data_IF_988937412673
#
_entry.id   IF_988937412673
#
_cell.length_a   1.000
_cell.length_b   1.000
_cell.length_c   1.000
_cell.angle_alpha   90.00
_cell.angle_beta   90.00
_cell.angle_gamma   90.00
#
_symmetry.space_group_name_H-M   'P 1'
#
loop_
_entity.id
_entity.type
_entity.pdbx_description
1 polymer ?
#
# COMPACT_ATOMS: atom_id res chain seq x y z
N UNK A 1 15.72 85.01 7.11
CA UNK A 1 16.80 83.69 6.62
C UNK A 1 16.22 82.75 7.93
N UNK A 2 15.50 82.02 7.64
CA UNK A 2 14.40 81.18 8.56
C UNK A 2 14.77 79.54 8.46
N UNK A 3 15.33 78.95 9.47
CA UNK A 3 15.57 77.54 9.37
C UNK A 3 14.50 76.65 9.85
N UNK A 4 13.77 75.85 8.50
CA UNK A 4 12.82 75.10 9.22
C UNK A 4 13.06 73.64 9.75
N UNK A 5 12.76 72.96 10.88
CA UNK A 5 13.09 71.99 11.43
C UNK A 5 12.56 70.55 10.84
N UNK A 6 13.10 69.84 10.49
CA UNK A 6 12.36 68.63 9.98
C UNK A 6 12.34 67.78 11.30
N UNK A 7 11.17 66.96 11.11
CA UNK A 7 10.47 65.79 12.02
C UNK A 7 10.90 64.53 11.45
N UNK A 8 11.83 63.76 12.17
CA UNK A 8 11.72 62.24 11.59
C UNK A 8 10.39 61.61 12.53
N UNK A 9 10.12 61.50 11.85
CA UNK A 9 8.80 60.25 12.28
C UNK A 9 8.99 58.32 11.91
N UNK A 10 8.95 57.81 12.82
CA UNK A 10 9.87 56.85 13.08
C UNK A 10 8.63 56.03 13.18
N UNK A 11 8.28 55.19 11.92
CA UNK A 11 6.74 54.13 11.60
C UNK A 11 7.50 53.15 12.24
N UNK A 12 6.98 52.53 13.25
CA UNK A 12 6.90 50.76 14.01
C UNK A 12 6.32 49.92 12.94
N UNK A 13 6.26 49.17 12.55
CA UNK A 13 5.57 48.44 12.03
C UNK A 13 5.78 47.53 12.56
N UNK A 14 4.22 46.71 13.39
CA UNK A 14 3.96 45.71 14.05
C UNK A 14 3.72 44.48 13.07
N UNK A 15 5.08 43.53 13.02
CA UNK A 15 4.56 41.98 11.97
C UNK A 15 3.93 41.41 12.71
N UNK A 16 2.90 41.51 12.51
CA UNK A 16 1.87 39.94 13.05
C UNK A 16 2.66 38.79 12.43
N UNK A 17 3.37 38.02 13.05
CA UNK A 17 3.65 36.58 12.10
C UNK A 17 1.87 35.70 11.69
N UNK A 18 1.95 35.45 10.43
CA UNK A 18 0.84 34.86 9.84
C UNK A 18 1.40 33.42 10.41
N UNK A 19 0.52 32.77 11.42
CA UNK A 19 0.87 31.36 11.93
C UNK A 19 -0.04 30.67 10.30
N UNK A 20 0.75 30.21 9.74
CA UNK A 20 0.45 29.52 8.77
C UNK A 20 -0.40 28.34 9.25
N UNK A 21 -1.23 28.04 10.21
CA UNK A 21 -1.74 26.76 10.46
C UNK A 21 -2.67 26.19 9.84
N UNK A 22 -1.39 25.25 8.72
CA UNK A 22 -2.28 23.84 8.11
C UNK A 22 -3.49 23.58 8.92
N UNK A 23 -4.65 24.11 8.65
CA UNK A 23 -5.65 23.08 9.15
C UNK A 23 -6.29 21.87 8.74
N UNK A 24 -5.21 20.87 8.69
CA UNK A 24 -6.17 19.03 8.60
C UNK A 24 -7.06 19.18 9.49
N UNK A 25 -7.98 19.37 8.45
CA UNK A 25 -9.37 18.28 8.54
C UNK A 25 -9.35 17.46 8.50
N UNK A 26 -8.55 16.42 9.21
CA UNK A 26 -8.54 14.81 9.16
C UNK A 26 -10.09 14.65 9.37
N UNK A 27 -10.55 14.37 8.15
CA UNK A 27 -12.24 13.52 8.13
C UNK A 27 -11.15 12.25 8.48
N UNK A 28 -12.28 11.63 9.19
CA UNK A 28 -12.23 9.81 9.28
C UNK A 28 -12.37 9.26 7.96
N UNK A 29 -11.65 8.15 7.36
CA UNK A 29 -12.03 7.73 5.67
C UNK A 29 -13.00 7.50 6.23
N UNK A 30 -14.02 7.52 5.04
CA UNK A 30 -15.90 6.65 4.95
C UNK A 30 -15.69 5.60 4.17
N UNK A 31 -16.65 4.64 4.04
CA UNK A 31 -17.08 4.29 3.06
C UNK A 31 -17.64 4.55 2.06
N UNK A 32 -16.79 3.90 0.71
CA UNK A 32 -17.24 4.51 -1.08
C UNK A 32 -17.49 3.81 -1.68
N UNK A 33 -19.13 4.04 -1.84
CA UNK A 33 -19.77 3.49 -2.83
C UNK A 33 -19.06 3.21 -4.34
N UNK A 34 -19.27 2.27 -4.79
CA UNK A 34 -19.18 2.26 -6.47
C UNK A 34 -17.44 2.09 -7.04
N UNK A 35 -16.83 1.41 -5.61
CA UNK A 35 -15.53 0.83 -6.04
C UNK A 35 -15.31 -0.44 -6.37
N UNK A 36 -16.40 -1.41 -6.97
CA UNK A 36 -16.05 -2.46 -7.27
C UNK A 36 -16.64 -3.31 -6.25
N UNK A 37 -17.01 -4.58 -6.44
CA UNK A 37 -16.91 -5.91 -5.59
C UNK A 37 -15.81 -6.97 -4.87
N UNK A 38 -15.18 -6.30 -4.00
CA UNK A 38 -13.77 -7.26 -3.89
C UNK A 38 -14.64 -7.37 -2.36
N UNK A 39 -14.29 -8.76 -1.66
CA UNK A 39 -14.70 -9.23 -0.35
C UNK A 39 -13.40 -10.34 -0.31
N UNK A 40 -12.50 -9.31 0.73
CA UNK A 40 -11.20 -10.31 0.97
C UNK A 40 -11.34 -11.11 2.62
N UNK A 41 -11.75 -12.53 3.03
CA UNK A 41 -11.95 -12.45 3.95
C UNK A 41 -11.23 -11.82 5.03
N UNK A 42 -10.77 -11.48 6.27
CA UNK A 42 -10.08 -11.69 7.01
C UNK A 42 -10.55 -12.14 8.62
N UNK A 43 -9.11 -12.42 9.67
CA UNK A 43 -10.00 -12.90 11.01
C UNK A 43 -10.14 -11.60 11.68
N UNK A 44 -10.99 -10.61 11.30
CA UNK A 44 -11.74 -9.95 12.21
C UNK A 44 -13.34 -10.20 12.40
N UNK A 45 -13.84 -10.07 13.98
CA UNK A 45 -14.89 -10.04 13.80
C UNK A 45 -16.05 -8.37 14.02
N UNK A 46 -15.12 -7.69 14.08
CA UNK A 46 -15.89 -6.44 13.46
C UNK A 46 -16.20 -6.38 11.72
N UNK A 47 -17.48 -6.08 11.65
CA UNK A 47 -17.98 -6.14 10.02
C UNK A 47 -17.62 -4.71 9.48
N UNK A 48 -17.74 -3.92 10.54
CA UNK A 48 -16.47 -2.45 9.66
C UNK A 48 -15.72 -2.89 9.61
N UNK A 49 -14.68 -3.54 10.54
CA UNK A 49 -13.21 -3.48 10.33
C UNK A 49 -12.85 -4.17 8.87
N UNK A 50 -13.86 -5.42 8.61
CA UNK A 50 -13.87 -5.87 7.47
C UNK A 50 -13.86 -4.90 6.30
N UNK A 51 -15.12 -4.23 5.67
CA UNK A 51 -15.86 -3.34 5.18
C UNK A 51 -14.26 -2.06 4.89
N UNK A 52 -13.52 -1.82 5.64
CA UNK A 52 -12.54 -0.53 5.76
C UNK A 52 -11.22 -1.28 5.04
N UNK A 53 -10.77 -2.99 5.52
CA UNK A 53 -10.22 -3.85 5.00
C UNK A 53 -10.49 -3.66 3.52
N UNK A 54 -11.68 -4.27 3.16
CA UNK A 54 -12.16 -4.81 1.75
C UNK A 54 -11.57 -3.47 0.73
N UNK A 55 -12.27 -2.42 1.33
CA UNK A 55 -12.24 -0.82 0.23
C UNK A 55 -10.48 -0.71 0.44
N UNK A 56 -9.71 -0.76 1.51
CA UNK A 56 -8.31 -0.67 1.03
C UNK A 56 -7.92 -1.57 0.29
N UNK A 57 -8.27 -2.60 -0.29
CA UNK A 57 -7.83 -3.48 -0.79
C UNK A 57 -8.43 -3.08 -2.67
N UNK A 58 -9.72 -3.08 -2.13
CA UNK A 58 -10.30 -2.23 -3.85
C UNK A 58 -9.38 -0.88 -4.14
N UNK A 59 -8.93 0.04 -3.27
CA UNK A 59 -8.21 1.09 -3.37
C UNK A 59 -6.66 0.35 -4.24
N UNK A 60 -6.12 -0.15 -3.75
CA UNK A 60 -5.00 -0.86 -3.65
C UNK A 60 -5.11 -0.99 -5.46
N UNK A 61 -5.53 -1.99 -5.81
CA UNK A 61 -6.08 -2.74 -7.30
C UNK A 61 -6.72 -1.43 -8.46
N UNK A 62 -7.30 0.00 -7.27
CA UNK A 62 -7.38 1.02 -8.07
C UNK A 62 -6.15 2.00 -7.98
N UNK A 63 -4.43 1.79 -7.61
CA UNK A 63 -3.95 2.44 -7.47
C UNK A 63 -3.89 3.87 -6.47
N UNK A 64 -4.86 3.99 -5.74
CA UNK A 64 -5.35 5.17 -4.66
C UNK A 64 -4.90 4.47 -3.15
N UNK A 65 -3.43 4.81 -3.50
CA UNK A 65 -2.19 3.87 -1.98
C UNK A 65 -2.67 4.71 -0.78
N UNK A 66 -2.80 5.82 -0.77
CA UNK A 66 -3.27 6.99 0.12
C UNK A 66 -4.61 7.07 1.10
N UNK A 67 -5.38 6.40 0.16
CA UNK A 67 -6.52 6.13 0.16
C UNK A 67 -6.93 4.90 0.90
N UNK A 68 -6.32 3.85 0.18
CA UNK A 68 -6.13 2.60 0.54
C UNK A 68 -5.39 2.61 2.23
N UNK A 69 -4.24 3.11 2.47
CA UNK A 69 -3.74 3.35 3.72
C UNK A 69 -4.40 3.69 4.48
N UNK A 70 -5.28 4.76 4.71
CA UNK A 70 -6.44 5.57 5.29
C UNK A 70 -7.48 4.54 5.76
N UNK A 71 -7.96 3.52 4.79
CA UNK A 71 -8.76 2.58 4.94
C UNK A 71 -7.94 1.66 5.79
N UNK A 72 -6.82 0.95 5.58
CA UNK A 72 -6.26 -0.15 6.40
C UNK A 72 -6.24 0.03 7.53
N UNK A 73 -5.87 1.65 7.96
CA UNK A 73 -5.38 2.40 9.19
C UNK A 73 -7.08 2.03 10.13
N UNK A 74 -7.53 2.94 9.30
CA UNK A 74 -9.21 2.76 9.96
C UNK A 74 -9.66 1.20 10.54
N UNK A 75 -9.51 -0.03 9.55
CA UNK A 75 -9.58 -1.27 10.11
C UNK A 75 -9.01 -1.51 11.17
N UNK A 76 -7.43 -1.54 11.18
CA UNK A 76 -6.55 -1.32 12.48
C UNK A 76 -7.15 -0.50 13.93
N UNK A 77 -7.43 0.33 13.13
CA UNK A 77 -8.65 1.62 14.76
C UNK A 77 -9.50 0.39 14.61
N UNK A 78 -10.53 -0.28 13.92
CA UNK A 78 -11.95 -0.67 14.44
C UNK A 78 -11.63 -2.00 15.19
N UNK A 79 -10.31 -2.61 15.10
CA UNK A 79 -9.62 -3.99 15.21
C UNK A 79 -8.23 -3.98 15.49
N UNK A 80 -8.01 -3.27 16.68
CA UNK A 80 -6.52 -3.64 17.13
C UNK A 80 -5.84 -4.64 16.84
N UNK A 81 -6.36 -5.62 16.66
CA UNK A 81 -5.59 -6.98 16.65
C UNK A 81 -5.45 -7.80 15.72
N UNK A 82 -6.34 -6.76 14.05
CA UNK A 82 -6.44 -7.17 12.81
C UNK A 82 -5.00 -7.60 12.24
N UNK A 83 -4.26 -8.68 12.70
CA UNK A 83 -2.89 -8.18 11.71
C UNK A 83 -2.79 -7.73 10.01
N UNK A 84 -3.73 -8.11 9.83
CA UNK A 84 -4.16 -8.01 8.32
C UNK A 84 -3.97 -6.50 7.67
N UNK A 85 -4.83 -5.83 8.92
CA UNK A 85 -4.68 -4.50 8.69
C UNK A 85 -3.62 -3.17 8.68
N UNK A 86 -2.10 -4.22 9.41
CA UNK A 86 -1.27 -3.40 9.01
C UNK A 86 -0.50 -3.82 8.04
N UNK A 87 -0.49 -5.41 7.63
CA UNK A 87 -0.51 -5.98 6.75
C UNK A 87 -0.63 -4.57 4.94
N UNK A 88 -2.07 -4.04 5.18
CA UNK A 88 -2.50 -3.29 4.42
C UNK A 88 -1.68 -2.21 4.23
N UNK A 89 -1.63 -1.46 5.94
CA UNK A 89 -0.90 0.16 5.68
C UNK A 89 0.96 -0.22 4.78
N UNK A 90 1.21 -1.71 5.19
CA UNK A 90 2.42 -1.63 5.02
C UNK A 90 2.41 -1.62 3.11
N UNK A 91 1.42 -2.75 2.33
CA UNK A 91 1.38 -2.84 1.31
C UNK A 91 1.28 -1.71 0.68
N UNK A 92 0.52 -0.77 1.01
CA UNK A 92 0.47 0.54 0.12
C UNK A 92 1.60 1.90 0.83
N UNK A 93 2.82 1.47 1.26
CA UNK A 93 3.99 1.90 1.97
C UNK A 93 4.93 1.94 0.76
N UNK A 94 4.96 0.49 0.46
CA UNK A 94 5.85 -0.65 -0.15
C UNK A 94 6.38 0.28 -1.78
N UNK A 95 6.80 -0.31 -2.51
CA UNK A 95 7.34 0.04 -4.29
C UNK A 95 6.27 -0.64 -4.77
N UNK A 96 5.51 0.48 -6.06
CA UNK A 96 4.60 -0.71 -6.67
C UNK A 96 5.29 0.35 -8.06
N UNK A 97 4.34 -0.47 -9.20
CA UNK A 97 4.54 -0.65 -10.50
C UNK A 97 5.02 1.11 -10.72
N UNK A 98 4.04 2.05 -10.53
CA UNK A 98 4.58 3.35 -10.69
C UNK A 98 5.57 4.51 -9.97
N UNK A 99 5.84 4.02 -8.79
CA UNK A 99 6.04 4.59 -7.44
C UNK A 99 7.53 3.67 -6.98
N UNK A 100 8.86 3.99 -7.31
CA UNK A 100 9.52 3.58 -6.45
C UNK A 100 9.45 3.97 -5.02
N UNK A 101 10.12 3.04 -3.98
CA UNK A 101 10.02 3.71 -2.65
C UNK A 101 11.00 4.51 -2.48
N UNK A 102 10.85 5.50 -1.14
CA UNK A 102 12.01 5.81 -0.68
C UNK A 102 12.24 5.91 0.63
N UNK A 103 13.13 5.87 1.54
CA UNK A 103 13.83 5.84 2.39
C UNK A 103 13.06 6.04 4.03
N UNK A 104 12.11 7.05 3.78
CA UNK A 104 10.88 7.28 4.93
C UNK A 104 9.72 6.17 5.16
N UNK A 105 9.41 5.82 3.53
CA UNK A 105 8.35 4.99 3.10
C UNK A 105 8.36 3.87 3.39
N UNK A 106 9.85 3.18 3.30
CA UNK A 106 10.59 1.91 3.21
C UNK A 106 10.46 1.81 4.42
N UNK A 107 11.19 2.35 5.61
CA UNK A 107 11.41 2.60 6.91
C UNK A 107 9.93 2.38 7.53
N UNK A 108 8.82 3.13 7.44
CA UNK A 108 7.09 3.32 7.48
C UNK A 108 6.78 1.98 7.47
N UNK A 109 6.79 1.40 6.39
CA UNK A 109 6.37 -0.04 5.56
C UNK A 109 6.79 -1.24 6.76
N UNK A 110 8.21 -1.49 7.30
CA UNK A 110 9.03 -2.11 8.09
C UNK A 110 8.10 -1.98 9.07
N UNK A 111 8.10 -0.97 9.89
CA UNK A 111 7.50 -0.99 10.77
C UNK A 111 5.87 -1.42 11.00
N UNK A 112 5.26 -1.39 10.00
CA UNK A 112 4.10 -1.44 9.81
C UNK A 112 3.79 -3.06 9.53
N UNK A 113 4.42 -3.69 9.45
CA UNK A 113 4.92 -5.33 8.74
C UNK A 113 5.29 -5.59 9.90
N UNK A 114 6.12 -5.38 10.47
CA UNK A 114 6.57 -5.76 12.32
C UNK A 114 5.71 -5.63 13.02
N UNK A 115 4.71 -4.55 13.26
CA UNK A 115 3.01 -4.49 13.76
C UNK A 115 2.50 -6.19 13.59
N UNK A 116 2.26 -6.50 11.94
CA UNK A 116 1.55 -7.38 11.53
C UNK A 116 2.18 -8.85 12.26
N UNK A 117 3.49 -8.85 12.07
CA UNK A 117 3.88 -9.73 12.57
C UNK A 117 3.88 -10.11 14.08
N UNK A 118 3.79 -9.06 14.56
CA UNK A 118 3.48 -9.03 16.26
C UNK A 118 1.92 -9.47 17.00
N UNK A 119 1.18 -9.91 15.67
CA UNK A 119 -0.27 -9.77 15.84
C UNK A 119 -0.48 -11.24 14.88
N UNK A 120 -0.08 -11.74 14.92
CA UNK A 120 0.05 -12.79 13.37
C UNK A 120 -0.65 -14.14 13.99
N UNK A 121 -0.69 -14.61 15.41
CA UNK A 121 -1.01 -15.64 16.34
C UNK A 121 -2.68 -15.69 16.28
N UNK A 122 -2.91 -13.91 16.39
CA UNK A 122 -4.67 -14.18 15.66
C UNK A 122 -5.52 -14.12 14.53
N UNK A 123 -4.22 -14.24 13.49
CA UNK A 123 -4.30 -14.41 12.07
C UNK A 123 -4.61 -15.46 11.76
N UNK A 124 -5.50 -15.97 10.79
CA UNK A 124 -5.46 -17.24 10.10
C UNK A 124 -4.56 -17.69 9.55
N UNK A 125 -4.62 -19.42 8.95
CA UNK A 125 -3.18 -19.65 8.37
C UNK A 125 -3.16 -18.78 6.65
N UNK A 126 -3.77 -18.48 6.07
CA UNK A 126 -3.58 -17.94 5.15
C UNK A 126 -3.19 -16.54 4.95
N UNK A 127 -3.61 -15.57 6.11
CA UNK A 127 -3.23 -14.06 6.19
C UNK A 127 -2.12 -14.42 7.21
N UNK A 128 -1.63 -15.70 7.37
CA UNK A 128 0.04 -15.35 8.15
C UNK A 128 0.95 -15.64 7.05
N UNK A 129 0.33 -16.36 6.06
CA UNK A 129 0.98 -16.22 4.34
C UNK A 129 1.37 -14.91 4.01
N UNK A 130 0.16 -14.12 4.17
CA UNK A 130 0.61 -12.86 3.54
C UNK A 130 1.66 -11.90 4.13
N UNK A 131 1.25 -11.93 5.33
CA UNK A 131 2.20 -11.78 6.45
C UNK A 131 3.37 -11.58 6.25
N UNK A 132 3.76 -13.22 6.86
CA UNK A 132 5.39 -13.18 6.26
C UNK A 132 5.88 -13.34 5.02
N UNK A 133 5.18 -13.03 3.66
CA UNK A 133 5.09 -12.55 2.79
C UNK A 133 5.62 -11.34 2.52
N UNK A 134 4.95 -9.97 2.79
CA UNK A 134 5.19 -9.10 2.72
C UNK A 134 6.44 -8.59 3.87
N UNK A 135 6.33 -9.27 4.92
CA UNK A 135 7.57 -9.19 5.69
C UNK A 135 9.21 -9.53 4.84
N UNK A 136 9.28 -10.22 3.91
CA UNK A 136 10.42 -10.59 3.38
C UNK A 136 10.66 -9.68 2.31
N UNK A 137 9.74 -8.45 2.49
CA UNK A 137 9.86 -7.47 1.14
C UNK A 137 10.96 -6.42 1.77
N UNK A 138 10.98 -6.08 3.32
CA UNK A 138 11.23 -5.15 4.03
C UNK A 138 12.54 -5.23 5.09
N UNK A 139 12.98 -4.28 5.25
CA UNK A 139 14.46 -4.45 5.77
C UNK A 139 14.75 -2.87 6.91
N UNK A 140 15.09 -3.15 8.06
CA UNK A 140 15.40 -2.02 8.49
C UNK A 140 16.97 -1.27 8.54
N UNK A 141 17.22 -2.19 7.67
CA UNK A 141 18.81 -1.78 7.09
C UNK A 141 18.65 -0.72 6.40
N UNK A 142 19.26 0.39 5.88
CA UNK A 142 18.88 1.48 5.21
C UNK A 142 19.85 1.30 4.04
N UNK A 143 21.16 0.36 3.80
CA UNK A 143 21.59 -0.02 2.90
C UNK A 143 20.75 -1.33 2.53
N UNK A 144 20.22 -1.95 2.47
CA UNK A 144 19.69 -3.19 1.99
C UNK A 144 19.28 -3.11 0.31
N UNK A 145 19.57 -4.43 0.01
CA UNK A 145 19.87 -4.38 -1.84
C UNK A 145 17.84 -4.72 -1.72
N UNK A 146 17.07 -3.32 -2.12
CA UNK A 146 15.68 -3.66 -2.42
C UNK A 146 15.50 -4.30 -3.65
N UNK A 147 16.15 -4.64 -4.90
CA UNK A 147 15.54 -5.86 -5.35
C UNK A 147 15.89 -7.06 -4.95
N UNK A 148 16.81 -7.72 -4.33
CA UNK A 148 16.83 -8.55 -3.44
C UNK A 148 15.54 -8.83 -2.42
N UNK A 149 15.18 -8.13 -1.97
CA UNK A 149 14.01 -8.15 -1.09
C UNK A 149 12.67 -8.13 -2.08
N UNK A 150 12.74 -7.59 -3.10
CA UNK A 150 11.55 -7.50 -4.11
C UNK A 150 11.13 -9.10 -4.28
N UNK A 151 12.61 -9.72 -5.04
CA UNK A 151 12.46 -10.65 -5.23
C UNK A 151 12.09 -11.92 -4.24
N UNK A 152 12.56 -11.71 -2.99
CA UNK A 152 12.37 -12.78 -1.61
C UNK A 152 11.06 -12.70 -1.46
N UNK A 153 10.00 -11.22 -1.48
CA UNK A 153 8.44 -11.20 -1.69
C UNK A 153 7.99 -12.16 -2.65
N UNK A 154 8.56 -11.71 -3.91
CA UNK A 154 7.80 -12.82 -5.18
C UNK A 154 8.22 -14.09 -5.05
N UNK A 155 8.69 -14.23 -4.41
CA UNK A 155 9.26 -15.57 -4.32
C UNK A 155 8.62 -16.49 -2.88
N UNK A 156 7.69 -16.07 -2.10
CA UNK A 156 7.41 -16.18 -0.47
C UNK A 156 5.62 -15.73 -1.29
N UNK A 157 5.17 -14.72 -2.25
CA UNK A 157 3.84 -15.05 -3.02
C UNK A 157 3.83 -16.11 -3.66
N UNK A 158 4.87 -16.52 -4.20
CA UNK A 158 4.72 -17.64 -5.07
C UNK A 158 4.22 -18.89 -4.59
N UNK A 159 4.75 -18.90 -2.98
CA UNK A 159 4.54 -20.04 -2.06
C UNK A 159 3.03 -19.96 -1.42
N UNK A 160 2.70 -18.67 -1.53
CA UNK A 160 1.38 -18.34 -0.94
C UNK A 160 0.00 -18.76 -1.47
N UNK A 161 0.61 -18.02 -3.40
CA UNK A 161 -0.50 -18.63 -4.11
C UNK A 161 -0.52 -20.11 -4.98
N UNK A 162 0.68 -20.70 -4.62
CA UNK A 162 0.21 -22.06 -4.45
C UNK A 162 0.00 -22.96 -3.97
N UNK A 163 0.06 -22.34 -2.19
CA UNK A 163 -0.65 -23.18 -1.05
C UNK A 163 -2.22 -22.99 -1.21
N UNK A 164 -2.46 -21.84 -1.60
CA UNK A 164 -4.19 -21.38 -1.04
C UNK A 164 -4.14 -21.20 -2.84
N UNK A 165 -4.50 -22.05 -4.01
CA UNK A 165 -4.63 -21.50 -5.54
C UNK A 165 -5.86 -20.56 -5.72
N UNK A 166 -7.14 -21.18 -4.61
CA UNK A 166 -8.34 -20.44 -4.69
C UNK A 166 -8.50 -19.19 -4.06
N UNK A 167 -7.81 -18.94 -3.82
CA UNK A 167 -7.23 -17.28 -3.30
C UNK A 167 -6.69 -16.66 -4.04
N UNK A 168 -7.82 -15.95 -4.96
CA UNK A 168 -7.15 -15.22 -6.44
C UNK A 168 -6.96 -14.04 -6.20
N UNK A 169 -7.15 -13.19 -4.69
CA UNK A 169 -6.66 -12.19 -4.61
C UNK A 169 -4.64 -12.23 -4.22
N UNK A 170 -4.59 -13.70 -3.46
CA UNK A 170 -3.18 -14.02 -3.01
C UNK A 170 -2.41 -14.39 -4.80
N UNK A 171 -3.37 -15.28 -5.85
CA UNK A 171 -2.45 -15.37 -6.93
C UNK A 171 -2.81 -14.28 -7.98
N UNK A 172 -3.41 -13.02 -7.68
CA UNK A 172 -3.63 -11.81 -8.15
C UNK A 172 -1.99 -11.15 -7.86
N UNK A 173 -1.88 -10.81 -6.44
CA UNK A 173 -0.70 -10.26 -5.54
C UNK A 173 0.49 -10.84 -6.44
N UNK A 174 0.21 -12.41 -6.27
CA UNK A 174 1.91 -12.96 -7.06
C UNK A 174 2.63 -12.29 -8.45
N UNK A 175 1.11 -12.17 -8.87
CA UNK A 175 1.20 -11.78 -10.58
C UNK A 175 2.20 -10.39 -10.50
N UNK A 176 1.34 -9.42 -9.27
CA UNK A 176 2.12 -7.90 -9.59
C UNK A 176 3.32 -7.98 -8.58
N UNK A 177 3.85 -9.11 -7.74
CA UNK A 177 5.19 -9.16 -7.50
C UNK A 177 6.27 -9.51 -8.65
N UNK A 178 5.66 -9.96 -9.64
CA UNK A 178 6.77 -10.32 -10.48
C UNK A 178 6.97 -8.77 -11.76
N UNK A 179 5.73 -8.79 -11.90
CA UNK A 179 5.71 -7.18 -12.27
C UNK A 179 6.62 -6.21 -11.83
N UNK A 180 6.77 -5.66 -10.75
CA UNK A 180 7.18 -4.98 -9.48
C UNK A 180 8.92 -5.06 -9.95
N UNK A 181 8.96 -6.12 -10.24
CA UNK A 181 10.81 -6.40 -10.59
C UNK A 181 11.24 -5.96 -11.47
N UNK A 182 10.31 -6.02 -12.41
CA UNK A 182 10.95 -5.17 -13.85
C UNK A 182 9.84 -4.15 -14.13
N UNK A 183 9.39 -2.71 -13.60
CA UNK A 183 8.66 -1.97 -14.02
C UNK A 183 8.20 -1.21 -15.38
N UNK A 184 7.59 -1.04 -16.01
CA UNK A 184 7.74 -0.78 -17.13
C UNK A 184 8.27 -1.33 -18.24
N UNK A 185 8.57 -2.41 -18.07
CA UNK A 185 9.70 -3.40 -19.14
C UNK A 185 9.23 -4.63 -19.31
N UNK A 186 8.11 -4.87 -19.02
CA UNK A 186 7.64 -6.09 -19.39
C UNK A 186 7.24 -6.29 -20.91
N UNK A 187 7.19 -5.96 -21.87
CA UNK A 187 7.33 -6.05 -23.19
C UNK A 187 8.57 -5.18 -24.12
N UNK A 188 9.24 -5.57 -24.80
CA UNK A 188 10.28 -4.95 -25.44
C UNK A 188 9.46 -4.28 -26.64
N UNK A 189 10.04 -3.06 -27.78
CA UNK A 189 9.66 -2.64 -28.56
C UNK A 189 8.92 -3.40 -29.54
N UNK A 190 9.83 -4.29 -29.71
CA UNK A 190 9.42 -5.50 -30.96
C UNK A 190 8.56 -6.59 -30.56
N UNK A 191 7.83 -6.26 -29.32
CA UNK A 191 6.81 -7.25 -28.61
C UNK A 191 7.45 -8.39 -28.25
N UNK A 192 8.90 -8.78 -27.61
CA UNK A 192 9.17 -10.14 -27.14
C UNK A 192 8.96 -9.68 -25.55
N UNK A 193 8.28 -10.71 -24.94
CA UNK A 193 8.33 -10.74 -23.56
C UNK A 193 9.56 -10.72 -22.59
N UNK A 194 9.54 -10.45 -21.96
CA UNK A 194 10.65 -9.91 -21.02
C UNK A 194 10.33 -10.91 -19.97
N UNK A 195 12.03 -11.32 -18.97
CA UNK A 195 11.27 -12.60 -18.02
C UNK A 195 10.75 -12.28 -16.77
N UNK A 196 9.67 -13.34 -16.96
CA UNK A 196 8.42 -13.58 -15.94
C UNK A 196 7.50 -12.64 -16.67
N UNK A 197 7.14 -12.49 -18.16
CA UNK A 197 6.14 -11.86 -18.32
C UNK A 197 5.49 -12.58 -18.90
N UNK A 198 5.52 -13.98 -19.74
CA UNK A 198 4.49 -14.92 -19.72
C UNK A 198 3.95 -15.47 -18.85
N UNK A 199 4.43 -15.76 -17.70
CA UNK A 199 3.90 -16.49 -16.50
C UNK A 199 3.12 -14.90 -15.65
N UNK A 200 3.42 -13.60 -15.88
CA UNK A 200 2.46 -12.89 -15.56
C UNK A 200 1.25 -12.93 -16.32
N UNK A 201 0.62 -12.89 -17.41
CA UNK A 201 0.01 -13.20 -18.42
C UNK A 201 -1.20 -14.50 -18.01
N UNK A 202 0.05 -15.70 -17.86
CA UNK A 202 -0.65 -17.04 -17.39
C UNK A 202 -1.39 -16.59 -16.46
N UNK A 203 -0.58 -16.15 -14.97
CA UNK A 203 -1.11 -16.45 -13.87
C UNK A 203 -3.00 -15.44 -13.69
N UNK A 204 -2.66 -14.32 -14.61
CA UNK A 204 -3.65 -13.18 -14.33
C UNK A 204 -4.76 -13.69 -15.49
N UNK A 205 -4.87 -14.49 -16.03
CA UNK A 205 -5.45 -15.15 -17.40
C UNK A 205 -6.02 -16.50 -16.74
N UNK A 206 -5.34 -17.10 -15.78
CA UNK A 206 -5.68 -17.84 -14.78
C UNK A 206 -7.25 -17.82 -13.64
N UNK A 207 -6.51 -16.55 -13.38
CA UNK A 207 -7.58 -15.68 -12.51
C UNK A 207 -8.70 -15.41 -13.05
N UNK A 208 -9.19 -14.41 -14.22
CA UNK A 208 -9.92 -13.94 -15.06
C UNK A 208 -11.08 -15.17 -15.45
N UNK A 209 -10.27 -16.58 -15.81
CA UNK A 209 -11.21 -17.40 -16.32
C UNK A 209 -11.75 -18.00 -15.06
N UNK A 210 -11.67 -17.51 -13.57
CA UNK A 210 -12.08 -18.21 -12.63
C UNK A 210 -13.39 -17.27 -11.89
N UNK A 211 -12.85 -16.12 -12.04
CA UNK A 211 -13.51 -14.76 -11.80
C UNK A 211 -13.26 -13.72 -13.17
N UNK A 212 -14.25 -13.51 -14.18
CA UNK A 212 -13.68 -12.88 -15.30
C UNK A 212 -14.02 -11.24 -14.50
N UNK A 213 -14.77 -11.22 -13.39
CA UNK A 213 -14.79 -9.57 -12.73
C UNK A 213 -13.92 -9.15 -11.63
N UNK A 214 -12.93 -10.06 -11.23
CA UNK A 214 -11.89 -9.69 -10.62
C UNK A 214 -11.16 -8.77 -10.49
N UNK A 215 -11.32 -7.92 -9.82
CA UNK A 215 -10.57 -6.42 -9.71
C UNK A 215 -9.22 -5.80 -9.91
N UNK A 216 -8.74 -6.56 -9.34
CA UNK A 216 -7.13 -6.72 -9.22
C UNK A 216 -6.56 -7.63 -10.30
N UNK A 217 -7.03 -8.67 -11.12
CA UNK A 217 -6.53 -8.76 -12.10
C UNK A 217 -6.68 -8.79 -13.11
N UNK A 218 -8.01 -7.49 -13.31
CA UNK A 218 -8.35 -6.62 -14.94
C UNK A 218 -7.55 -5.51 -14.93
N UNK A 219 -7.24 -4.90 -13.25
CA UNK A 219 -6.67 -3.39 -13.74
C UNK A 219 -5.51 -3.84 -13.83
#
# INVERSE_FOLDING_TARGET
>A
MSIKAFALILCVGLFSPISSGARTSSNAPRLMPGLGDVHHPVSTNNPKAQQFFDQGLKLVYAFNHDEARRSFQRAAELDPKLGMAWWGVALTLGPNYNLPVDPEREKAAYDAIQHALALQENASEPERGYINALAARYSNNPHADLHALDLAYKDAMAKLAARYPDDLDAVTLYAESIMNLNPWKLWTADGRPAEGTEEIVATLESVLKRDPNHLGANH
#
